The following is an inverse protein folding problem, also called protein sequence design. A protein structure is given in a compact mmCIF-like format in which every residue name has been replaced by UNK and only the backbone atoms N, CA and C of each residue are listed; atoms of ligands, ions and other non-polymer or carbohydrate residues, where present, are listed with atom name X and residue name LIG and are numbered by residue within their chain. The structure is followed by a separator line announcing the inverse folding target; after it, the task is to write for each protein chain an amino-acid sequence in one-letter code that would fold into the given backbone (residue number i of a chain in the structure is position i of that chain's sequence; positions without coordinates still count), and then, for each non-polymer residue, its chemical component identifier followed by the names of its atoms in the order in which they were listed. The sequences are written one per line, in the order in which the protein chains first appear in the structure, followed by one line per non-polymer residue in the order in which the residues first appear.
data_IF_995894390497
#
_entry.id   IF_995894390497
#
_cell.length_a   1.000
_cell.length_b   1.000
_cell.length_c   1.000
_cell.angle_alpha   90.00
_cell.angle_beta   90.00
_cell.angle_gamma   90.00
#
_symmetry.space_group_name_H-M   'P 1'
#
loop_
_entity.id
_entity.type
_entity.pdbx_description
1 polymer ?
#
# COMPACT_ATOMS: atom_id res chain seq x y z
N UNK A 1 -1.24 -12.15 4.91
CA UNK A 1 -1.70 -10.59 4.64
C UNK A 1 -1.42 -10.07 3.21
N UNK A 2 -0.50 -10.92 2.50
CA UNK A 2 -0.03 -10.42 1.26
C UNK A 2 0.24 -11.41 0.17
N UNK A 3 -0.82 -12.45 0.18
CA UNK A 3 -0.76 -13.69 -0.75
C UNK A 3 -2.43 -13.34 -0.90
N UNK A 4 -2.67 -12.28 -1.51
CA UNK A 4 -4.35 -12.24 -1.70
C UNK A 4 -4.29 -11.11 -3.04
N UNK A 5 -5.73 -11.52 -3.84
CA UNK A 5 -5.39 -10.53 -5.09
C UNK A 5 -5.60 -9.01 -4.81
N UNK A 6 -5.22 -8.32 -6.00
CA UNK A 6 -5.24 -6.92 -5.94
C UNK A 6 -6.54 -6.49 -5.83
N UNK A 7 -7.66 -7.59 -6.38
CA UNK A 7 -9.20 -6.74 -5.94
C UNK A 7 -9.23 -7.54 -4.19
N UNK A 8 -8.64 -8.52 -3.64
CA UNK A 8 -9.01 -8.69 -2.75
C UNK A 8 -8.92 -7.88 -1.66
N UNK A 9 -7.80 -6.45 -1.79
CA UNK A 9 -6.59 -6.03 -0.92
C UNK A 9 -7.78 -4.72 -1.28
N UNK A 10 -8.22 -4.06 -2.60
CA UNK A 10 -8.91 -3.31 -2.85
C UNK A 10 -10.64 -3.00 -1.97
N UNK A 11 -11.29 -4.79 -1.92
CA UNK A 11 -12.13 -4.91 -1.31
C UNK A 11 -11.56 -4.69 0.61
N UNK A 12 -10.80 -5.21 0.85
CA UNK A 12 -10.36 -4.71 2.48
C UNK A 12 -10.42 -3.93 2.90
N UNK A 13 -9.82 -2.46 2.04
CA UNK A 13 -9.65 -1.45 2.49
C UNK A 13 -10.86 -0.27 1.95
N UNK A 14 -12.13 -0.81 1.07
CA UNK A 14 -13.08 -0.76 0.96
C UNK A 14 -14.07 -0.70 2.07
N UNK A 15 -13.98 -2.05 2.55
CA UNK A 15 -14.56 -2.16 4.08
C UNK A 15 -14.08 -2.01 5.33
N UNK A 16 -12.86 -0.82 4.91
CA UNK A 16 -12.02 -0.04 5.96
C UNK A 16 -11.42 -1.23 7.28
N UNK A 17 -11.51 -2.45 6.87
CA UNK A 17 -10.24 -3.07 7.43
C UNK A 17 -9.50 -3.30 7.57
N UNK A 18 -8.74 -2.57 6.82
CA UNK A 18 -7.06 -1.57 6.78
C UNK A 18 -6.86 -0.89 6.08
N UNK A 19 -6.20 0.03 6.62
CA UNK A 19 -5.78 1.42 5.83
C UNK A 19 -4.43 0.75 4.38
N UNK A 20 -4.66 2.44 3.74
CA UNK A 20 -3.78 2.47 2.72
C UNK A 20 -2.36 2.43 3.44
N UNK A 21 -2.11 3.11 4.52
CA UNK A 21 -0.89 3.85 5.15
C UNK A 21 -0.55 2.26 6.18
N UNK A 22 -1.21 1.41 6.49
CA UNK A 22 -1.05 -0.17 7.33
C UNK A 22 -0.17 -0.66 6.25
N UNK A 23 -1.32 -1.10 4.82
CA UNK A 23 -1.18 -1.54 3.87
C UNK A 23 0.55 -1.13 3.20
N UNK A 24 0.75 -0.04 2.97
CA UNK A 24 2.20 0.18 2.64
C UNK A 24 3.52 0.12 3.82
N UNK A 25 2.90 0.29 4.93
CA UNK A 25 4.05 -0.15 5.62
C UNK A 25 4.37 -1.41 5.68
N UNK A 26 3.51 -1.84 5.93
CA UNK A 26 3.09 -3.68 5.78
C UNK A 26 4.46 -4.33 4.62
N UNK A 27 4.63 -3.62 3.29
CA UNK A 27 4.63 -3.58 1.96
C UNK A 27 6.50 -3.19 2.22
N UNK A 28 6.84 -2.19 2.70
CA UNK A 28 8.11 -1.45 2.89
C UNK A 28 8.73 -2.36 3.77
N UNK A 29 8.13 -2.53 4.78
CA UNK A 29 8.96 -3.27 6.10
C UNK A 29 9.29 -4.64 5.32
N UNK A 30 8.54 -5.38 4.33
CA UNK A 30 8.99 -6.83 3.60
C UNK A 30 10.33 -6.37 3.05
N UNK A 31 10.30 -5.41 2.20
CA UNK A 31 11.19 -4.77 0.82
C UNK A 31 12.30 -4.34 1.71
N UNK A 32 12.63 -4.06 2.82
CA UNK A 32 13.64 -3.67 3.65
C UNK A 32 14.37 -5.07 3.81
N UNK A 33 13.16 -6.29 4.29
CA UNK A 33 14.20 -7.66 4.89
C UNK A 33 14.64 -8.44 3.46
N UNK A 34 13.86 -8.63 2.48
CA UNK A 34 14.12 -8.52 1.49
C UNK A 34 14.74 -8.57 0.31
N UNK A 35 14.78 -6.97 0.76
CA UNK A 35 15.72 -6.52 -0.60
C UNK A 35 17.38 -6.70 -1.20
N UNK A 36 17.90 -7.04 0.22
CA UNK A 36 19.05 -7.39 0.09
C UNK A 36 19.53 -8.59 -0.20
N UNK A 37 18.35 -9.50 -0.77
CA UNK A 37 18.71 -10.75 -0.89
C UNK A 37 18.22 -10.86 -2.40
N UNK A 38 17.44 -10.07 -2.66
CA UNK A 38 16.49 -9.96 -4.25
C UNK A 38 17.17 -9.46 -5.24
N UNK A 39 17.30 -8.10 -4.32
CA UNK A 39 17.84 -7.11 -5.02
C UNK A 39 16.43 -6.53 -6.33
N UNK A 40 15.38 -6.23 -5.74
CA UNK A 40 14.45 -5.71 -6.73
C UNK A 40 13.74 -4.80 -6.93
N UNK A 41 14.75 -3.94 -5.80
CA UNK A 41 14.34 -2.42 -5.78
C UNK A 41 15.52 -1.38 -6.29
N UNK A 42 15.88 -0.54 -6.71
CA UNK A 42 16.69 0.04 -7.23
C UNK A 42 16.92 1.36 -6.20
N UNK A 43 15.47 1.99 -6.20
CA UNK A 43 15.33 2.78 -5.43
C UNK A 43 14.19 2.93 -4.24
N UNK A 44 14.24 3.47 -3.25
CA UNK A 44 12.97 3.14 -2.35
C UNK A 44 12.62 4.27 -1.58
N UNK A 45 11.48 5.20 -1.97
CA UNK A 45 11.34 6.06 -1.22
C UNK A 45 10.01 6.24 -0.42
N UNK A 46 10.55 5.50 0.86
CA UNK A 46 9.53 5.42 2.16
C UNK A 46 8.63 6.15 2.14
N UNK A 47 9.44 7.60 2.33
CA UNK A 47 8.52 8.87 3.09
C UNK A 47 7.38 9.08 1.91
N UNK A 48 7.63 9.66 0.41
CA UNK A 48 6.75 9.44 -0.30
C UNK A 48 5.78 8.93 -0.36
N UNK A 49 6.39 7.15 -0.54
CA UNK A 49 5.17 6.14 -0.44
C UNK A 49 3.49 5.92 0.71
N UNK A 50 4.65 6.54 1.85
CA UNK A 50 3.55 7.02 3.34
C UNK A 50 2.55 7.99 3.22
N UNK A 51 3.14 8.87 2.83
CA UNK A 51 2.31 10.62 2.13
C UNK A 51 1.42 10.09 0.88
N UNK A 52 1.50 9.26 -0.16
CA UNK A 52 0.52 9.00 -1.35
C UNK A 52 -0.03 8.19 -0.17
N UNK A 53 0.10 6.98 0.35
CA UNK A 53 -0.65 6.38 1.27
C UNK A 53 -1.80 6.80 2.00
N UNK A 54 -1.39 7.92 2.72
CA UNK A 54 -1.79 9.35 3.50
C UNK A 54 -3.07 9.75 2.87
N UNK A 55 -2.64 10.78 1.65
CA UNK A 55 -3.30 11.01 0.75
C UNK A 55 -4.60 10.15 0.33
N UNK A 56 -4.39 8.80 -0.36
CA UNK A 56 -5.43 7.45 -0.70
C UNK A 56 -6.11 7.61 0.48
N UNK A 57 -5.93 7.12 1.65
CA UNK A 57 -7.04 7.61 2.91
C UNK A 57 -7.86 8.41 3.13
N UNK A 58 -7.41 9.74 3.11
CA UNK A 58 -8.06 10.89 2.70
C UNK A 58 -9.41 10.91 1.90
N UNK A 59 -8.89 10.14 0.26
CA UNK A 59 -9.88 9.92 -0.55
C UNK A 59 -10.80 9.01 -0.77
N UNK A 60 -10.43 8.26 0.15
CA UNK A 60 -11.45 7.08 0.65
C UNK A 60 -12.22 7.44 2.06
N UNK A 61 -11.87 7.91 2.87
CA UNK A 61 -12.73 8.81 3.65
C UNK A 61 -14.12 9.76 2.95
N UNK A 62 -13.40 10.82 2.08
CA UNK A 62 -14.14 11.31 1.49
C UNK A 62 -15.06 10.84 0.25
N UNK A 63 -15.41 9.43 0.27
CA UNK A 63 -16.21 8.99 -0.89
C UNK A 63 -15.19 9.26 -2.44
N UNK A 64 -13.87 9.61 -2.73
CA UNK A 64 -13.41 9.93 -3.63
C UNK A 64 -12.46 8.72 -4.27
N UNK A 65 -12.72 7.40 -4.15
CA UNK A 65 -11.23 6.49 -3.80
C UNK A 65 -11.84 6.10 -5.40
N UNK A 66 -11.05 5.63 -6.54
CA UNK A 66 -11.11 4.87 -7.85
C UNK A 66 -10.78 3.34 -7.18
N UNK A 67 -11.00 2.76 -7.97
CA UNK A 67 -10.49 0.92 -7.61
C UNK A 67 -9.27 0.47 -7.55
N UNK A 68 -8.10 1.58 -7.43
CA UNK A 68 -6.42 1.13 -6.80
C UNK A 68 -6.39 2.09 -5.85
N UNK A 69 -7.07 2.91 -5.70
CA UNK A 69 -6.78 4.22 -4.65
C UNK A 69 -6.68 3.42 -3.26
N UNK A 70 -5.67 3.43 -2.63
CA UNK A 70 -4.63 3.30 -2.10
C UNK A 70 -4.00 1.39 -1.70
N UNK A 71 -3.87 0.80 -3.06
CA UNK A 71 -3.18 -0.22 -3.50
C UNK A 71 -1.90 0.16 -3.46
N UNK A 72 -0.69 -0.50 -2.78
CA UNK A 72 0.68 0.08 -2.92
C UNK A 72 1.05 -0.55 -4.50
N UNK A 73 2.17 -0.20 -5.49
CA UNK A 73 2.12 -0.47 -6.66
C UNK A 73 3.70 0.02 -6.96
N UNK A 74 4.87 -0.67 -7.34
CA UNK A 74 6.00 -0.69 -7.39
C UNK A 74 6.61 -0.61 -8.52
#
# INVERSE_FOLDING_TARGET
MHNVTISSLAAELAGRRLSSVELTRHFLQRIKVLNERYNCFITLDETRSLEQAQAADGLRAAGRAGPLTGIPIA
#
